data_IF_578200560032
#
_entry.id   IF_578200560032
#
_cell.length_a   1.000
_cell.length_b   1.000
_cell.length_c   1.000
_cell.angle_alpha   90.00
_cell.angle_beta   90.00
_cell.angle_gamma   90.00
#
_symmetry.space_group_name_H-M   'P 1'
#
loop_
_entity.id
_entity.type
_entity.pdbx_description
1 polymer ?
#
# COMPACT_ATOMS: atom_id res chain seq x y z
N UNK A 1 2.40 10.65 10.93
CA UNK A 1 3.71 10.92 9.83
C UNK A 1 3.47 10.76 8.74
N UNK A 2 4.32 10.43 7.75
CA UNK A 2 4.12 10.29 6.16
C UNK A 2 4.55 8.80 5.85
N UNK A 3 3.85 8.18 5.72
CA UNK A 3 4.10 6.95 5.23
C UNK A 3 3.99 7.22 3.85
N UNK A 4 4.86 6.48 2.84
CA UNK A 4 4.10 6.70 1.32
C UNK A 4 3.66 5.30 1.25
N UNK A 5 2.61 5.77 -0.03
CA UNK A 5 1.87 4.35 -0.39
C UNK A 5 2.69 4.03 -1.29
N UNK A 6 3.78 4.10 -2.27
CA UNK A 6 4.99 3.11 -2.61
C UNK A 6 5.32 2.21 -1.18
N UNK A 7 5.33 2.73 -0.49
CA UNK A 7 6.83 1.84 0.19
C UNK A 7 5.49 1.03 0.98
N UNK A 8 4.47 0.99 1.15
CA UNK A 8 3.65 -0.07 1.21
C UNK A 8 3.44 -0.84 0.84
N UNK A 9 3.51 -0.59 -0.63
CA UNK A 9 2.88 -1.51 -2.01
C UNK A 9 4.59 -2.33 -2.15
N UNK A 10 5.95 -1.58 -2.02
CA UNK A 10 6.93 -2.29 -1.90
C UNK A 10 6.83 -3.51 -1.28
N UNK A 11 6.89 -3.64 0.23
CA UNK A 11 7.10 -4.14 1.16
C UNK A 11 5.96 -5.85 0.66
N UNK A 12 4.57 -5.46 0.56
CA UNK A 12 3.66 -6.52 0.09
C UNK A 12 4.61 -7.09 -1.27
N UNK A 13 4.69 -6.51 -2.57
CA UNK A 13 5.30 -6.79 -3.50
C UNK A 13 6.55 -7.68 -3.36
N UNK A 14 7.27 -7.24 -2.13
CA UNK A 14 8.68 -8.24 -1.51
C UNK A 14 7.65 -9.18 -1.13
N UNK A 15 6.77 -9.51 -0.75
CA UNK A 15 5.66 -10.75 0.37
C UNK A 15 5.80 -10.96 1.25
N UNK A 16 5.97 -9.66 2.26
CA UNK A 16 5.58 -9.37 3.31
C UNK A 16 4.12 -9.67 3.70
N UNK A 17 3.65 -10.06 4.87
CA UNK A 17 2.42 -9.65 5.39
C UNK A 17 2.17 -8.68 6.40
N UNK A 18 0.69 -8.17 5.75
CA UNK A 18 0.74 -7.10 6.82
C UNK A 18 1.26 -6.71 8.24
N UNK A 19 0.85 -7.78 9.20
CA UNK A 19 1.81 -7.74 9.83
C UNK A 19 2.77 -7.93 10.62
N UNK A 20 3.44 -8.37 9.67
CA UNK A 20 5.03 -8.27 9.09
C UNK A 20 5.26 -6.97 8.64
N UNK A 21 4.42 -6.18 7.99
CA UNK A 21 5.01 -4.49 7.73
C UNK A 21 4.28 -3.41 8.76
N UNK A 22 3.81 -3.95 9.37
CA UNK A 22 3.17 -3.06 10.97
C UNK A 22 4.19 -3.70 11.83
N UNK A 23 4.98 -4.70 11.89
CA UNK A 23 6.22 -4.77 12.69
C UNK A 23 7.56 -3.66 12.09
N UNK A 24 7.61 -3.79 10.80
CA UNK A 24 8.62 -2.92 10.28
C UNK A 24 8.31 -1.78 10.40
N UNK A 25 6.98 -1.10 10.61
CA UNK A 25 6.48 0.14 10.27
C UNK A 25 5.09 0.16 11.57
N UNK A 26 6.00 0.59 13.02
CA UNK A 26 4.95 0.26 13.66
C UNK A 26 4.24 1.47 14.17
N UNK A 27 4.35 3.07 13.08
CA UNK A 27 3.30 4.25 12.90
C UNK A 27 2.12 3.99 12.37
N UNK A 28 2.28 2.84 11.37
CA UNK A 28 1.40 2.09 10.42
C UNK A 28 0.15 1.51 11.21
N UNK A 29 -1.06 1.37 10.65
CA UNK A 29 -2.46 1.35 10.91
C UNK A 29 -2.90 0.22 9.92
N UNK A 30 -3.53 -1.35 10.37
CA UNK A 30 -4.24 -1.75 9.06
C UNK A 30 -4.95 -1.46 8.46
N UNK A 31 -5.88 -0.01 8.75
CA UNK A 31 -6.33 0.67 7.64
C UNK A 31 -5.49 1.60 6.80
N UNK A 32 -4.44 1.74 6.71
CA UNK A 32 -3.40 2.44 6.17
C UNK A 32 -3.13 2.11 5.11
N UNK A 33 -2.84 0.26 5.59
CA UNK A 33 -2.75 -0.42 4.57
C UNK A 33 -3.48 -0.75 3.16
N UNK A 34 -5.28 -0.78 4.06
CA UNK A 34 -6.30 -0.79 3.22
C UNK A 34 -6.70 0.09 2.15
N UNK A 35 -6.29 1.98 2.86
CA UNK A 35 -6.56 2.53 1.97
C UNK A 35 -5.24 2.88 1.11
N UNK A 36 -3.90 2.25 1.27
CA UNK A 36 -2.95 2.29 0.48
C UNK A 36 -3.36 1.60 -0.54
N UNK A 37 -4.00 0.16 -0.50
CA UNK A 37 -4.74 -0.43 -1.87
C UNK A 37 -5.73 -0.11 -2.53
N UNK A 38 -6.84 0.47 -1.49
CA UNK A 38 -7.37 1.26 -2.50
C UNK A 38 -7.23 2.35 -3.10
N UNK A 39 -6.30 2.93 -3.03
CA UNK A 39 -5.53 3.97 -3.77
C UNK A 39 -4.79 3.50 -4.75
N UNK A 40 -4.02 2.83 -4.65
CA UNK A 40 -3.54 2.24 -6.16
C UNK A 40 -4.54 1.88 -6.48
N UNK A 41 -5.18 0.44 -6.48
CA UNK A 41 -6.13 -0.05 -7.60
C UNK A 41 -7.30 1.59 -8.18
N UNK A 42 -7.13 2.35 -7.56
CA UNK A 42 -8.43 3.63 -8.14
C UNK A 42 -7.51 4.30 -8.71
N UNK A 43 -6.24 4.54 -8.77
CA UNK A 43 -5.05 5.13 -9.67
C UNK A 43 -5.01 3.98 -10.80
N UNK A 44 -4.94 3.17 -10.94
CA UNK A 44 -4.76 2.32 -11.73
C UNK A 44 -6.29 1.86 -12.78
N UNK A 45 -7.31 1.93 -12.10
CA UNK A 45 -8.38 1.82 -12.91
C UNK A 45 -8.80 3.82 -14.10
N UNK A 46 -8.04 4.43 -13.67
CA UNK A 46 -8.08 6.02 -14.18
C UNK A 46 -6.64 5.56 -15.39
N UNK A 47 -5.92 4.74 -15.18
CA UNK A 47 -4.92 4.42 -16.32
C UNK A 47 -4.92 3.19 -17.58
N UNK A 48 -6.35 2.70 -17.30
CA UNK A 48 -6.80 1.71 -18.47
C UNK A 48 -7.52 2.51 -19.60
N UNK A 49 -7.61 3.95 -19.65
CA UNK A 49 -8.18 4.29 -20.94
C UNK A 49 -6.93 4.61 -21.87
N UNK A 50 -5.88 4.40 -22.33
CA UNK A 50 -5.10 4.30 -23.05
C UNK A 50 -4.72 3.39 -24.06
N UNK A 51 -5.40 2.69 -24.60
CA UNK A 51 -5.35 1.66 -25.41
C UNK A 51 -5.98 2.12 -26.99
#
# INVERSE_FOLDING_TARGET
MRIRVSDVLDLLANGLSPEEILQEMPDLEFEDIRASLRYASSRLDRSIAAT
#
